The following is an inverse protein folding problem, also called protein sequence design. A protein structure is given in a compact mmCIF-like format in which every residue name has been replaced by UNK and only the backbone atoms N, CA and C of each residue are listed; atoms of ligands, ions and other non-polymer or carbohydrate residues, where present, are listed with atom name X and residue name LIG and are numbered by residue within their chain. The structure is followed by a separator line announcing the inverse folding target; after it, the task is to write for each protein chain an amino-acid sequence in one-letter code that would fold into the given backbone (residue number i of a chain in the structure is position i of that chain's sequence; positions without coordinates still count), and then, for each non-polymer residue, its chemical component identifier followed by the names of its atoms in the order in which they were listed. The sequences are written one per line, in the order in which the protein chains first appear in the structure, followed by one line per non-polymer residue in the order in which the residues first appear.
data_IF_210260472265
#
_entry.id   IF_210260472265
#
_cell.length_a   1.000
_cell.length_b   1.000
_cell.length_c   1.000
_cell.angle_alpha   90.00
_cell.angle_beta   90.00
_cell.angle_gamma   90.00
#
_symmetry.space_group_name_H-M   'P 1'
#
loop_
_entity.id
_entity.type
_entity.pdbx_description
1 polymer ?
#
# COMPACT_ATOMS: atom_id res chain seq x y z
N UNK A 1 14.57 -11.51 14.30
CA UNK A 1 13.43 -10.75 13.53
C UNK A 1 11.83 -10.33 13.41
N UNK A 2 11.55 -9.86 13.86
CA UNK A 2 9.72 -9.85 13.35
C UNK A 2 9.50 -10.46 12.10
N UNK A 3 8.61 -11.11 12.12
CA UNK A 3 7.95 -12.17 10.78
C UNK A 3 6.95 -11.32 10.04
N UNK A 4 6.96 -10.44 9.13
CA UNK A 4 6.14 -9.53 8.70
C UNK A 4 5.32 -10.55 7.41
N UNK A 5 4.29 -11.13 7.26
CA UNK A 5 3.23 -11.37 7.12
C UNK A 5 2.30 -10.86 6.09
N UNK A 6 2.50 -11.35 4.69
CA UNK A 6 2.13 -10.25 3.54
C UNK A 6 -0.01 -11.32 4.33
N UNK A 7 -0.33 -10.11 4.31
CA UNK A 7 -1.67 -10.35 4.73
C UNK A 7 -3.01 -9.60 3.66
N UNK A 8 -2.66 -9.15 2.87
CA UNK A 8 -3.52 -8.94 1.61
C UNK A 8 -2.77 -7.76 0.25
N UNK A 9 -3.23 -8.02 -0.43
CA UNK A 9 -2.77 -7.34 -1.73
C UNK A 9 -3.68 -6.32 -2.26
N UNK A 10 -3.86 -5.59 -2.18
CA UNK A 10 -4.72 -4.39 -3.29
C UNK A 10 -4.52 -4.00 -4.53
N UNK A 11 -4.87 -3.75 -5.73
CA UNK A 11 -4.75 -2.99 -6.40
C UNK A 11 -5.89 -1.72 -7.01
N UNK A 12 -5.28 -0.49 -6.95
CA UNK A 12 -6.36 0.65 -7.32
C UNK A 12 -5.84 1.22 -7.94
N UNK A 13 -6.79 1.77 -9.10
CA UNK A 13 -6.40 2.70 -10.26
C UNK A 13 -6.78 4.20 -9.81
N UNK A 14 -5.48 4.77 -10.15
CA UNK A 14 -5.52 6.32 -9.95
C UNK A 14 -5.45 6.93 -11.05
N UNK A 15 -6.78 8.06 -11.53
CA UNK A 15 -6.83 8.51 -12.90
C UNK A 15 -5.78 9.35 -13.84
N UNK A 16 -4.91 9.76 -12.86
CA UNK A 16 -3.74 10.33 -13.72
C UNK A 16 -2.47 9.63 -13.05
N UNK A 17 -2.52 8.76 -12.68
CA UNK A 17 -1.60 8.49 -12.57
C UNK A 17 -0.98 6.31 -13.08
N UNK A 18 -2.47 6.01 -13.30
CA UNK A 18 -2.34 4.73 -13.41
C UNK A 18 -2.41 3.46 -11.91
N UNK A 19 -2.44 2.48 -12.11
CA UNK A 19 -2.35 1.65 -10.92
C UNK A 19 -1.49 1.79 -10.22
N UNK A 20 -2.00 1.72 -8.79
CA UNK A 20 -0.92 1.25 -7.99
C UNK A 20 -1.35 -0.04 -6.93
N UNK A 21 0.05 -0.79 -6.87
CA UNK A 21 -0.28 -1.67 -6.15
C UNK A 21 0.16 -1.79 -4.40
N UNK A 22 -0.60 -2.21 -3.63
CA UNK A 22 -0.33 -2.22 -2.02
C UNK A 22 0.04 -3.64 -1.73
N UNK A 23 0.67 -3.73 -1.02
CA UNK A 23 1.37 -5.17 -0.38
C UNK A 23 1.07 -5.56 0.72
N UNK A 24 0.49 -5.37 1.83
CA UNK A 24 -0.12 -5.06 3.10
C UNK A 24 0.15 -6.17 4.02
N UNK A 25 1.25 -6.07 4.87
CA UNK A 25 1.95 -6.54 5.73
C UNK A 25 1.52 -6.69 7.18
N UNK A 26 1.44 -7.67 8.07
CA UNK A 26 1.17 -7.58 9.68
C UNK A 26 2.40 -7.85 10.36
N UNK A 27 2.42 -6.98 11.35
CA UNK A 27 3.78 -7.20 11.97
C UNK A 27 3.77 -7.38 13.55
N UNK A 28 3.47 -8.22 14.54
CA UNK A 28 3.28 -7.82 15.94
C UNK A 28 2.24 -6.82 16.11
N UNK A 29 0.65 -7.26 15.22
CA UNK A 29 -0.19 -6.49 15.62
C UNK A 29 -0.05 -5.31 14.72
N UNK A 30 0.97 -4.50 13.97
CA UNK A 30 0.91 -3.18 13.24
C UNK A 30 0.87 -3.51 11.94
N UNK A 31 0.50 -2.97 10.95
CA UNK A 31 0.09 -2.70 9.45
C UNK A 31 0.97 -1.86 8.98
N UNK A 32 1.90 -2.11 7.79
CA UNK A 32 2.25 -1.72 6.91
C UNK A 32 2.07 -1.84 5.64
N UNK A 33 2.82 -1.24 4.41
CA UNK A 33 2.64 -1.44 2.89
C UNK A 33 3.78 -1.08 2.44
N UNK A 34 3.71 -1.96 1.41
CA UNK A 34 4.81 -1.69 0.10
C UNK A 34 3.79 -1.21 -1.03
N UNK A 35 3.95 0.07 -1.45
CA UNK A 35 3.49 0.79 -2.30
C UNK A 35 4.18 0.36 -3.91
N UNK A 36 3.77 0.53 -4.95
CA UNK A 36 3.77 -0.23 -5.88
C UNK A 36 3.55 0.90 -7.12
N UNK A 37 3.82 1.15 -8.11
CA UNK A 37 3.22 1.78 -9.22
C UNK A 37 3.58 1.18 -10.82
N UNK A 38 2.96 1.55 -11.81
CA UNK A 38 3.45 0.93 -13.18
C UNK A 38 3.70 2.25 -13.79
N UNK A 39 5.98 2.14 -14.20
CA UNK A 39 5.84 2.96 -15.14
C UNK A 39 5.37 2.59 -16.20
N UNK A 40 6.27 3.31 -17.30
CA UNK A 40 6.10 3.44 -18.64
C UNK A 40 5.90 1.91 -19.35
N UNK A 41 6.78 1.21 -18.98
CA UNK A 41 7.04 0.00 -19.54
C UNK A 41 5.83 -1.40 -19.16
N UNK A 42 5.08 -0.77 -18.26
CA UNK A 42 4.59 -1.62 -17.60
C UNK A 42 4.72 -2.56 -16.64
N UNK A 43 6.16 -2.14 -15.91
CA UNK A 43 6.35 -3.13 -14.78
C UNK A 43 5.87 -2.27 -13.97
N UNK A 44 5.74 -2.97 -12.22
CA UNK A 44 5.71 -2.75 -10.98
C UNK A 44 7.04 -2.07 -10.57
N UNK A 45 6.74 -0.56 -10.09
CA UNK A 45 7.94 -0.32 -9.71
C UNK A 45 7.85 -0.10 -8.41
N UNK A 46 8.87 -0.02 -7.17
CA UNK A 46 8.74 0.42 -5.93
C UNK A 46 8.18 2.02 -5.49
N UNK A 47 7.65 2.42 -5.24
CA UNK A 47 7.04 3.89 -5.30
C UNK A 47 7.38 4.01 -3.61
N UNK A 48 7.16 3.30 -2.44
CA UNK A 48 7.23 3.44 -1.08
C UNK A 48 7.49 2.08 -0.69
N UNK A 49 8.30 1.71 0.24
CA UNK A 49 8.83 0.13 1.12
C UNK A 49 8.28 0.58 2.07
N UNK A 50 8.04 -0.37 2.78
CA UNK A 50 7.37 -0.32 4.78
C UNK A 50 6.30 0.74 4.94
N UNK A 51 5.59 1.42 4.38
CA UNK A 51 4.74 2.38 4.90
C UNK A 51 3.76 1.96 5.84
N UNK A 52 4.57 2.08 7.49
CA UNK A 52 3.92 2.36 8.21
C UNK A 52 2.38 2.63 8.65
N UNK A 53 1.20 1.86 8.78
CA UNK A 53 0.32 2.82 8.89
C UNK A 53 -0.32 3.35 10.77
N UNK A 54 0.81 4.12 10.53
CA UNK A 54 -0.06 4.91 12.28
C UNK A 54 -0.93 4.31 12.97
N UNK A 55 -1.95 4.52 12.08
CA UNK A 55 -3.78 4.41 12.47
C UNK A 55 -4.52 3.22 12.39
N UNK A 56 -3.90 1.89 11.95
CA UNK A 56 -3.86 1.13 11.64
C UNK A 56 -4.23 0.26 12.63
N UNK A 57 -5.49 -0.32 13.05
CA UNK A 57 -4.81 -1.34 13.96
C UNK A 57 -5.89 -2.77 13.31
N UNK A 58 -6.91 -2.83 12.32
CA UNK A 58 -6.87 -3.58 11.43
C UNK A 58 -6.62 -3.43 10.12
N UNK A 59 -6.68 -4.82 9.51
CA UNK A 59 -6.66 -5.02 7.95
C UNK A 59 -7.88 -3.94 7.33
N UNK A 60 -8.87 -3.47 8.00
CA UNK A 60 -9.80 -2.55 7.55
C UNK A 60 -9.38 -1.15 7.46
N UNK A 61 -8.31 -0.82 8.39
CA UNK A 61 -7.91 0.59 8.58
C UNK A 61 -6.90 0.28 7.52
N UNK A 62 -6.49 -0.52 7.48
CA UNK A 62 -4.94 -0.65 6.17
C UNK A 62 -5.32 -0.40 4.80
N UNK A 63 -5.98 -1.18 4.35
CA UNK A 63 -7.06 -0.67 3.41
C UNK A 63 -7.81 0.61 3.32
N UNK A 64 -8.25 1.14 4.18
CA UNK A 64 -8.75 2.39 3.93
C UNK A 64 -7.71 3.94 4.02
N UNK A 65 -6.54 3.39 4.66
CA UNK A 65 -5.26 4.14 4.79
C UNK A 65 -4.85 4.04 3.24
N UNK A 66 -4.86 2.84 2.58
CA UNK A 66 -4.35 2.63 1.29
C UNK A 66 -4.99 3.93 0.02
N UNK A 67 -5.94 3.74 0.32
CA UNK A 67 -7.36 4.33 -0.49
C UNK A 67 -6.82 5.77 -0.53
N UNK A 68 -6.67 6.44 1.30
CA UNK A 68 -6.40 7.85 1.29
C UNK A 68 -5.18 8.01 0.63
N UNK A 69 -3.91 7.56 0.92
CA UNK A 69 -2.66 7.52 0.28
C UNK A 69 -2.65 7.76 -1.15
N UNK A 70 -3.72 7.42 -2.22
CA UNK A 70 -4.29 7.31 -3.54
C UNK A 70 -5.10 8.77 -3.81
N UNK A 71 -6.15 8.75 -3.07
CA UNK A 71 -6.96 10.40 -2.69
C UNK A 71 -6.38 11.72 -2.74
N UNK A 72 -5.26 11.30 -1.66
CA UNK A 72 -3.71 12.82 -1.35
C UNK A 72 -2.72 12.64 -2.58
N UNK A 73 -2.11 11.77 -3.29
CA UNK A 73 -1.30 11.22 -4.03
C UNK A 73 -1.68 12.35 -5.25
N UNK A 74 -3.15 12.70 -5.71
CA UNK A 74 -3.90 13.22 -6.73
C UNK A 74 -4.46 14.61 -6.62
N UNK A 75 -4.19 15.17 -5.14
CA UNK A 75 -3.99 16.44 -4.99
C UNK A 75 -2.91 17.62 -5.26
#
# INVERSE_FOLDING_TARGET
MPISTLVKTLVIEHEKQGPFKFEIYETDGHYSADIHCRNGDGRWMVHKNGYGFKKAITIEDAKASCERFIEILGK
#
